data_IF_363120668047
#
_entry.id   IF_363120668047
#
_cell.length_a   1.000
_cell.length_b   1.000
_cell.length_c   1.000
_cell.angle_alpha   90.00
_cell.angle_beta   90.00
_cell.angle_gamma   90.00
#
_symmetry.space_group_name_H-M   'P 1'
#
loop_
_entity.id
_entity.type
_entity.pdbx_description
1 polymer ?
#
# COMPACT_ATOMS: atom_id res chain seq x y z
N UNK A 1 -1.72 26.68 -4.00
CA UNK A 1 -1.04 26.31 -2.13
C UNK A 1 -2.20 24.73 -2.17
N UNK A 2 -1.40 23.08 -1.90
CA UNK A 2 -2.38 22.41 -1.58
C UNK A 2 -2.50 22.62 0.04
N UNK A 3 -3.94 22.73 0.07
CA UNK A 3 -4.31 22.63 1.55
C UNK A 3 -3.78 22.03 2.41
N UNK A 4 -3.56 21.82 3.28
CA UNK A 4 -2.85 21.02 4.46
C UNK A 4 -3.26 19.63 5.10
N UNK A 5 -3.39 18.42 4.60
CA UNK A 5 -4.05 17.26 4.90
C UNK A 5 -4.02 17.35 6.34
N UNK A 6 -5.05 17.62 7.08
CA UNK A 6 -5.51 17.71 8.67
C UNK A 6 -4.83 16.06 8.91
N UNK A 7 -4.34 16.51 10.34
CA UNK A 7 -4.41 15.02 11.02
C UNK A 7 -5.35 14.19 11.79
N UNK A 8 -6.53 15.37 11.85
CA UNK A 8 -7.85 14.82 12.40
C UNK A 8 -8.59 14.33 11.59
N UNK A 9 -8.77 14.12 10.43
CA UNK A 9 -9.15 13.60 9.39
C UNK A 9 -9.24 12.11 9.71
N UNK A 10 -10.70 11.19 9.71
CA UNK A 10 -10.32 9.63 9.88
C UNK A 10 -9.57 8.89 8.94
N UNK A 11 -9.73 9.46 7.92
CA UNK A 11 -8.59 8.96 6.74
C UNK A 11 -7.39 8.89 7.12
N UNK A 12 -6.80 9.97 7.42
CA UNK A 12 -5.10 9.76 8.44
C UNK A 12 -4.97 8.63 9.49
N UNK A 13 -6.16 9.24 10.65
CA UNK A 13 -6.02 8.26 11.92
C UNK A 13 -6.29 7.01 11.70
N UNK A 14 -6.88 6.00 10.54
CA UNK A 14 -7.31 4.92 10.27
C UNK A 14 -5.94 4.07 9.41
N UNK A 15 -5.31 3.53 9.97
CA UNK A 15 -3.74 3.01 9.48
C UNK A 15 -4.34 1.32 9.21
N UNK A 16 -5.37 0.80 9.15
CA UNK A 16 -5.71 0.10 8.88
C UNK A 16 -5.44 -0.05 7.25
N UNK A 17 -4.67 -1.47 7.29
CA UNK A 17 -3.99 -2.07 5.93
C UNK A 17 -4.92 -3.17 5.07
N UNK A 18 -6.07 -2.67 5.03
CA UNK A 18 -7.27 -3.76 4.65
C UNK A 18 -7.84 -2.45 3.97
N UNK A 19 -8.88 -3.11 3.06
CA UNK A 19 -9.62 -2.74 1.65
C UNK A 19 -10.75 -3.35 1.29
N UNK A 20 -11.85 -3.38 1.68
CA UNK A 20 -13.13 -4.34 1.47
C UNK A 20 -12.72 -5.11 1.44
N UNK A 21 -13.14 -5.91 0.34
CA UNK A 21 -12.05 -7.42 -0.29
C UNK A 21 -10.74 -7.90 -0.69
N UNK A 22 -10.11 -6.71 -1.15
CA UNK A 22 -8.82 -6.76 -1.58
C UNK A 22 -7.82 -7.69 -0.42
N UNK A 23 -7.28 -8.12 -0.70
CA UNK A 23 -5.92 -9.47 0.31
C UNK A 23 -4.48 -8.66 0.40
N UNK A 24 -4.33 -7.41 -0.48
CA UNK A 24 -2.64 -7.10 -0.85
C UNK A 24 -2.90 -5.69 -0.66
N UNK A 25 -3.89 -5.06 -1.39
CA UNK A 25 -3.79 -3.72 -1.81
C UNK A 25 -4.67 -2.66 -0.56
N UNK A 26 -4.28 -1.63 -0.65
CA UNK A 26 -5.26 -1.09 0.05
C UNK A 26 -4.64 0.85 -0.06
N UNK A 27 -5.67 1.59 -0.07
CA UNK A 27 -5.27 3.18 0.29
C UNK A 27 -4.94 3.80 1.43
N UNK A 28 -4.34 4.55 1.25
CA UNK A 28 -3.81 5.55 2.60
C UNK A 28 -3.90 6.65 2.09
N UNK A 29 -4.29 8.25 3.09
CA UNK A 29 -4.20 9.14 2.68
C UNK A 29 -3.06 9.59 3.88
N UNK A 30 -1.78 9.62 2.98
CA UNK A 30 -0.18 10.02 3.42
C UNK A 30 -0.12 11.71 2.95
N UNK A 31 -0.05 12.13 4.87
CA UNK A 31 0.76 13.35 5.25
C UNK A 31 2.05 13.51 5.09
N UNK A 32 2.44 12.70 4.84
CA UNK A 32 4.48 12.48 4.22
C UNK A 32 4.31 12.66 2.57
N UNK A 33 3.50 11.91 1.82
CA UNK A 33 3.24 11.59 0.27
C UNK A 33 2.79 13.03 -0.37
N UNK A 34 1.54 13.42 0.80
CA UNK A 34 0.80 14.71 0.12
C UNK A 34 -0.67 14.44 -0.37
N UNK A 35 -1.05 13.31 -0.47
CA UNK A 35 -1.87 12.87 -1.05
C UNK A 35 -2.52 11.02 -0.83
N UNK A 36 -2.75 10.30 -2.05
CA UNK A 36 -3.01 9.16 -1.75
C UNK A 36 -1.66 8.41 -2.02
N UNK A 37 -1.19 7.39 -0.88
CA UNK A 37 -0.39 6.33 -0.91
C UNK A 37 -1.54 5.07 -1.69
N UNK A 38 -0.94 4.31 -2.26
CA UNK A 38 -1.37 2.56 -2.76
C UNK A 38 -0.72 1.65 -1.88
N UNK A 39 -0.55 1.16 -1.04
CA UNK A 39 -0.37 0.21 -0.02
C UNK A 39 0.12 -1.14 -0.47
N UNK A 40 0.86 -1.75 -0.60
CA UNK A 40 0.70 -3.28 -1.17
C UNK A 40 1.44 -4.10 -0.16
N UNK A 41 0.81 -4.93 0.15
CA UNK A 41 1.14 -5.89 1.37
C UNK A 41 1.87 -6.83 1.49
N UNK A 42 2.99 -7.39 0.74
CA UNK A 42 3.72 -8.66 0.55
C UNK A 42 3.41 -9.60 1.65
N UNK A 43 3.50 -9.25 3.13
CA UNK A 43 3.59 -9.99 3.71
C UNK A 43 1.81 -10.34 4.86
N UNK A 44 1.29 -11.16 3.58
CA UNK A 44 -0.26 -11.50 4.44
C UNK A 44 -0.60 -12.15 5.48
N UNK A 45 0.53 -13.38 5.46
CA UNK A 45 1.15 -14.09 6.94
C UNK A 45 1.70 -13.30 7.85
N UNK A 46 1.85 -11.98 7.82
CA UNK A 46 2.04 -11.17 8.86
C UNK A 46 3.41 -11.52 9.54
N UNK A 47 4.09 -12.30 9.07
CA UNK A 47 5.75 -13.08 9.18
C UNK A 47 6.79 -12.08 9.04
N UNK A 48 7.59 -11.42 9.93
CA UNK A 48 9.07 -10.38 9.82
C UNK A 48 9.65 -11.27 10.67
N UNK A 49 11.08 -10.96 10.13
CA UNK A 49 12.44 -11.04 10.68
C UNK A 49 12.95 -10.14 11.92
N UNK A 50 11.84 -9.20 12.29
CA UNK A 50 11.99 -8.23 13.11
C UNK A 50 10.88 -8.13 13.89
N UNK A 51 11.01 -7.77 15.64
CA UNK A 51 10.25 -7.87 16.45
C UNK A 51 10.45 -6.84 17.36
N UNK A 52 10.32 -5.25 16.43
CA UNK A 52 10.00 -4.14 16.71
C UNK A 52 9.36 -3.85 18.03
N UNK A 53 9.27 -3.15 19.44
CA UNK A 53 8.63 -3.30 20.52
C UNK A 53 7.65 -2.10 20.27
N UNK A 54 7.52 -1.14 19.25
CA UNK A 54 6.68 -0.32 18.68
C UNK A 54 5.89 -0.99 17.96
N UNK A 55 5.79 -1.97 16.61
CA UNK A 55 5.76 -2.73 16.09
C UNK A 55 3.79 -2.69 16.44
N UNK A 56 2.65 -2.17 15.42
CA UNK A 56 1.30 -2.21 15.82
C UNK A 56 0.71 -3.48 15.17
N UNK A 57 1.69 -4.33 14.13
CA UNK A 57 0.53 -5.32 13.63
C UNK A 57 0.13 -6.13 14.44
N UNK A 58 -1.05 -6.74 14.52
CA UNK A 58 -2.00 -7.41 15.37
C UNK A 58 -1.34 -9.05 14.82
N UNK A 59 -0.24 -9.60 15.54
CA UNK A 59 0.38 -10.93 15.45
C UNK A 59 -1.16 -11.91 16.42
N UNK A 60 -2.14 -11.84 16.26
CA UNK A 60 -2.45 -12.90 17.40
C UNK A 60 -3.70 -12.70 16.48
N UNK A 61 -4.00 -12.09 15.62
CA UNK A 61 -5.31 -12.51 14.75
C UNK A 61 -4.92 -13.26 13.10
N UNK A 62 -5.78 -14.46 12.43
CA UNK A 62 -5.18 -15.09 11.75
C UNK A 62 -4.92 -14.50 10.47
N UNK A 63 -4.13 -14.75 9.20
CA UNK A 63 -3.66 -14.39 8.47
C UNK A 63 -4.88 -14.37 7.51
N UNK A 64 -5.60 -13.84 6.43
CA UNK A 64 -6.74 -13.32 5.30
C UNK A 64 -5.90 -14.78 4.37
N UNK A 65 -4.60 -14.72 3.82
CA UNK A 65 -3.93 -15.27 2.96
C UNK A 65 -2.64 -15.56 3.22
N UNK A 66 -2.02 -17.13 3.02
CA UNK A 66 -0.34 -17.05 3.56
C UNK A 66 -0.13 -17.52 1.99
N UNK A 67 -0.44 -17.18 0.88
CA UNK A 67 0.36 -16.99 -0.16
C UNK A 67 0.38 -15.51 -0.67
N UNK A 68 1.29 -15.21 -1.61
CA UNK A 68 1.51 -13.76 -2.23
C UNK A 68 1.63 -15.16 -3.45
N UNK A 69 0.28 -13.77 -4.19
CA UNK A 69 -0.16 -14.05 -5.56
C UNK A 69 0.00 -13.08 -6.31
N UNK A 70 0.99 -12.99 -7.51
CA UNK A 70 1.15 -11.63 -8.45
C UNK A 70 -0.09 -11.31 -9.74
N UNK A 71 -1.23 -12.25 -9.64
CA UNK A 71 -2.07 -11.93 -10.72
C UNK A 71 -2.91 -10.90 -10.03
N UNK A 72 -3.57 -12.09 -8.58
CA UNK A 72 -3.79 -10.78 -7.23
C UNK A 72 -3.63 -9.44 -7.41
N UNK A 73 -2.33 -9.72 -6.57
CA UNK A 73 -1.63 -8.00 -6.96
C UNK A 73 -1.71 -6.89 -7.45
N UNK A 74 -1.66 -7.70 -9.34
CA UNK A 74 -1.64 -6.93 -10.64
C UNK A 74 -3.17 -6.35 -10.43
N UNK A 75 -4.49 -7.17 -9.86
CA UNK A 75 -5.62 -6.97 -10.36
C UNK A 75 -6.08 -5.60 -9.52
N UNK A 76 -5.68 -6.50 -8.11
CA UNK A 76 -5.94 -5.33 -7.24
C UNK A 76 -5.46 -3.86 -7.22
N UNK A 77 -4.35 -3.57 -7.41
CA UNK A 77 -3.53 -2.67 -7.82
C UNK A 77 -4.10 -1.68 -8.98
N UNK A 78 -4.64 -2.59 -9.99
CA UNK A 78 -5.37 -2.23 -10.77
C UNK A 78 -6.87 -1.44 -10.90
N UNK A 79 -7.53 -2.21 -10.17
CA UNK A 79 -8.55 -1.84 -9.51
C UNK A 79 -8.48 -0.55 -8.82
N UNK A 80 -7.97 -0.64 -7.66
CA UNK A 80 -7.19 0.46 -6.84
C UNK A 80 -6.97 2.09 -7.78
N UNK A 81 -6.24 1.50 -8.47
CA UNK A 81 -6.01 2.65 -9.54
C UNK A 81 -6.83 3.21 -9.99
N UNK A 82 -7.57 2.45 -10.46
CA UNK A 82 -8.68 3.04 -11.21
C UNK A 82 -10.30 3.64 -10.31
N UNK A 83 -10.32 3.17 -9.37
CA UNK A 83 -11.07 3.48 -8.68
C UNK A 83 -10.98 5.34 -8.30
N UNK A 84 -9.56 5.04 -7.48
CA UNK A 84 -8.67 6.56 -7.30
C UNK A 84 -9.04 7.81 -8.26
N UNK A 85 -8.83 7.37 -9.51
CA UNK A 85 -8.67 8.35 -10.85
C UNK A 85 -10.34 8.50 -11.03
N UNK A 86 -11.04 7.53 -10.96
CA UNK A 86 -12.45 7.37 -10.85
C UNK A 86 -13.03 8.32 -10.17
N UNK A 87 -12.72 8.86 -9.09
CA UNK A 87 -12.89 9.50 -7.53
C UNK A 87 -13.85 8.68 -6.86
N UNK A 88 -13.58 7.63 -6.86
CA UNK A 88 -14.60 6.39 -6.58
C UNK A 88 -14.34 6.29 -4.51
N UNK A 89 -12.59 6.42 -4.47
CA UNK A 89 -12.64 6.59 -3.42
C UNK A 89 -13.21 7.96 -2.22
N UNK A 90 -13.54 8.37 -2.97
CA UNK A 90 -14.28 9.71 -2.14
C UNK A 90 -15.66 9.84 -1.94
N UNK A 91 -16.05 8.49 -2.63
CA UNK A 91 -17.48 8.82 -1.99
C UNK A 91 -18.09 7.57 -0.88
N UNK A 92 -16.60 7.02 -0.87
CA UNK A 92 -16.63 5.83 0.62
C UNK A 92 -16.17 7.09 2.42
N UNK A 93 -16.91 5.84 3.29
CA UNK A 93 -16.87 6.70 4.47
C UNK A 93 -15.74 7.59 5.13
N UNK A 94 -14.93 6.32 4.72
CA UNK A 94 -13.24 6.59 5.72
C UNK A 94 -12.33 7.54 4.68
N UNK A 95 -13.10 7.95 3.39
CA UNK A 95 -12.67 9.59 2.36
C UNK A 95 -13.25 10.63 2.81
N UNK A 96 -14.47 10.42 3.25
CA UNK A 96 -15.48 11.23 2.70
C UNK A 96 -14.94 13.13 2.97
N UNK A 97 -13.84 13.31 3.87
CA UNK A 97 -13.53 14.48 4.30
C UNK A 97 -12.09 14.69 3.08
N UNK A 98 -11.85 14.12 2.38
CA UNK A 98 -10.52 13.78 1.53
C UNK A 98 -10.31 15.05 0.10
N UNK A 99 -11.64 14.84 -0.17
CA UNK A 99 -12.41 15.58 -1.16
C UNK A 99 -11.35 14.79 -2.39
N UNK A 100 -10.74 15.48 -3.68
CA UNK A 100 -10.24 15.23 -4.55
C UNK A 100 -8.66 14.58 -4.41
N UNK A 101 -8.16 14.83 -3.10
CA UNK A 101 -6.68 14.11 -2.66
C UNK A 101 -6.65 13.04 -2.89
N UNK A 102 -7.73 11.81 -3.13
CA UNK A 102 -7.82 10.39 -3.09
C UNK A 102 -7.17 10.17 -4.80
N UNK A 103 -8.13 11.09 -5.68
CA UNK A 103 -7.41 10.95 -7.26
C UNK A 103 -5.80 11.54 -7.19
N UNK A 104 -5.07 11.93 -6.20
CA UNK A 104 -3.48 12.46 -6.34
C UNK A 104 -2.74 11.19 -5.95
N UNK A 105 -2.70 10.22 -6.93
CA UNK A 105 -1.79 8.85 -6.46
C UNK A 105 -0.47 9.31 -6.46
N UNK A 106 0.19 9.68 -5.26
CA UNK A 106 1.75 9.59 -5.08
C UNK A 106 2.76 8.62 -5.05
N UNK A 107 2.33 8.08 -4.56
CA UNK A 107 3.10 6.56 -4.75
C UNK A 107 2.22 4.86 -4.51
N UNK A 108 2.99 4.38 -4.97
CA UNK A 108 2.84 3.21 -4.58
C UNK A 108 3.77 2.39 -3.60
N UNK A 109 3.51 2.06 -2.39
CA UNK A 109 4.39 1.85 -1.57
C UNK A 109 3.95 0.10 -0.93
N UNK A 110 5.30 -0.64 -1.05
CA UNK A 110 5.77 -1.51 -0.41
C UNK A 110 5.77 -1.70 1.23
N UNK A 111 4.55 -1.36 1.75
CA UNK A 111 4.51 -1.40 3.28
C UNK A 111 3.26 -2.77 3.50
N UNK A 112 3.40 -3.57 4.99
CA UNK A 112 2.79 -3.98 4.91
C UNK A 112 2.95 -4.90 6.41
N UNK A 113 2.36 -6.19 7.15
CA UNK A 113 2.50 -6.66 8.34
C UNK A 113 3.88 -7.28 8.44
N UNK A 114 4.63 -7.10 7.80
CA UNK A 114 6.01 -7.65 7.88
C UNK A 114 7.19 -7.20 7.40
N UNK A 115 8.35 -6.99 6.71
CA UNK A 115 9.56 -6.92 6.24
C UNK A 115 9.17 -7.23 4.54
N UNK A 116 9.04 -6.49 3.80
CA UNK A 116 8.87 -6.68 2.23
C UNK A 116 9.95 -7.45 1.85
N UNK A 117 11.36 -7.04 1.57
CA UNK A 117 12.26 -7.51 1.05
C UNK A 117 12.56 -8.99 1.30
N UNK A 118 12.37 -9.57 2.55
CA UNK A 118 12.16 -10.91 2.90
C UNK A 118 11.36 -11.81 2.67
N UNK A 119 10.01 -11.78 1.16
CA UNK A 119 9.48 -12.41 0.19
C UNK A 119 10.26 -12.99 -0.62
N UNK A 120 10.31 -14.12 -1.15
CA UNK A 120 10.74 -14.95 -1.96
C UNK A 120 10.60 -14.28 -3.63
N UNK A 121 10.07 -13.85 -3.84
CA UNK A 121 9.50 -13.35 -4.77
C UNK A 121 9.65 -11.96 -4.97
N UNK A 122 9.91 -11.00 -4.61
CA UNK A 122 10.36 -9.63 -4.12
C UNK A 122 10.20 -8.79 -5.56
N UNK A 123 11.11 -8.69 -5.90
CA UNK A 123 11.72 -8.16 -7.70
C UNK A 123 10.88 -8.16 -8.96
N UNK A 124 10.11 -9.70 -8.73
CA UNK A 124 8.37 -9.84 -9.38
C UNK A 124 7.50 -9.14 -8.79
N UNK A 125 7.29 -8.92 -7.53
CA UNK A 125 6.02 -8.12 -7.09
C UNK A 125 6.47 -6.73 -7.70
N UNK A 126 7.87 -6.05 -7.40
CA UNK A 126 8.04 -4.34 -7.88
C UNK A 126 8.25 -4.84 -9.20
N UNK A 127 8.26 -5.50 -10.31
CA UNK A 127 8.23 -5.72 -11.32
C UNK A 127 6.05 -5.53 -11.79
N UNK A 128 5.45 -6.64 -11.16
CA UNK A 128 3.95 -6.40 -11.36
C UNK A 128 3.48 -4.59 -10.74
N UNK A 129 4.00 -4.31 -9.65
CA UNK A 129 3.75 -2.69 -9.74
C UNK A 129 4.16 -1.51 -10.86
N UNK A 130 5.45 -1.83 -11.07
CA UNK A 130 6.26 -1.50 -12.03
C UNK A 130 5.41 -1.45 -13.47
N UNK A 131 4.84 -2.57 -13.72
CA UNK A 131 3.82 -2.60 -14.91
C UNK A 131 2.62 -2.31 -14.85
N UNK A 132 2.01 -2.47 -13.71
CA UNK A 132 0.39 -1.55 -13.90
C UNK A 132 0.74 0.30 -13.41
N UNK A 133 1.85 0.64 -12.81
CA UNK A 133 2.08 2.28 -13.03
C UNK A 133 2.66 2.47 -14.34
N UNK A 134 3.14 1.77 -15.53
CA UNK A 134 3.20 2.19 -16.49
C UNK A 134 2.34 2.33 -17.53
N UNK A 135 1.33 1.13 -17.50
CA UNK A 135 0.15 0.49 -18.06
C UNK A 135 -1.17 1.13 -17.34
N UNK A 136 -0.93 2.26 -16.45
CA UNK A 136 -2.43 3.27 -15.98
C UNK A 136 -1.66 4.62 -15.94
N UNK A 137 -0.32 4.78 -16.94
CA UNK A 137 0.34 6.01 -17.22
C UNK A 137 0.71 7.04 -15.84
N UNK A 138 0.51 6.61 -14.63
CA UNK A 138 0.92 6.91 -13.24
C UNK A 138 2.78 7.47 -13.35
N UNK A 139 3.31 7.93 -14.35
CA UNK A 139 4.70 8.00 -14.91
C UNK A 139 5.31 8.95 -13.28
N UNK A 140 4.62 10.09 -12.59
CA UNK A 140 5.45 10.52 -11.64
C UNK A 140 4.77 10.07 -10.73
N UNK A 141 4.27 8.90 -10.48
CA UNK A 141 4.01 8.08 -8.98
C UNK A 141 5.17 7.43 -8.71
N UNK A 142 5.81 7.28 -7.60
CA UNK A 142 7.11 6.52 -7.06
C UNK A 142 6.44 5.00 -6.56
N UNK A 143 7.45 4.59 -6.68
CA UNK A 143 7.76 2.82 -6.11
C UNK A 143 8.02 3.23 -4.91
N UNK A 144 7.87 3.08 -3.95
CA UNK A 144 8.50 3.32 -2.56
C UNK A 144 8.53 2.13 -1.41
N UNK A 145 9.82 1.98 -1.10
CA UNK A 145 9.93 0.50 -0.60
C UNK A 145 9.76 1.26 1.70
N UNK A 146 9.14 0.69 2.36
CA UNK A 146 9.27 0.61 3.73
C UNK A 146 9.83 -0.31 4.48
N UNK A 147 10.89 -0.18 4.64
CA UNK A 147 11.81 -1.71 5.37
C UNK A 147 12.79 -1.11 6.37
N UNK A 148 13.07 -2.26 6.85
CA UNK A 148 13.68 -2.62 8.33
C UNK A 148 15.12 -2.58 7.74
N UNK A 149 15.44 -2.83 6.47
CA UNK A 149 16.78 -2.63 6.30
C UNK A 149 17.39 -4.27 6.03
N UNK A 150 16.77 -5.04 6.28
CA UNK A 150 17.07 -6.11 6.36
C UNK A 150 16.71 -6.83 4.44
N UNK A 151 17.18 -7.65 4.17
CA UNK A 151 17.61 -8.65 2.92
C UNK A 151 17.73 -7.72 1.47
N UNK A 152 18.51 -6.28 1.85
CA UNK A 152 18.63 -5.16 1.23
C UNK A 152 20.22 -5.75 0.53
N UNK A 153 20.84 -6.26 0.87
CA UNK A 153 22.27 -7.33 0.35
C UNK A 153 21.86 -8.51 -0.62
N UNK A 154 20.60 -8.95 -0.53
CA UNK A 154 20.28 -9.86 -1.23
C UNK A 154 19.99 -9.50 -2.83
N UNK A 155 20.41 -10.28 -3.74
CA UNK A 155 20.97 -9.65 -5.27
C UNK A 155 19.07 -9.56 -5.87
N UNK A 156 18.64 -9.84 -5.64
CA UNK A 156 16.93 -9.75 -5.92
C UNK A 156 16.35 -8.53 -4.98
N UNK A 157 16.59 -8.06 -4.44
CA UNK A 157 16.09 -6.70 -3.99
C UNK A 157 17.17 -5.39 -4.34
#
# INVERSE_FOLDING_TARGET
>A
MDEPISRDWHAVKDHSRSWQDLLYVYPVVSRRSGGLSIGVNLNPDKRCNFDCVYCEVDRRTPPRTTLLDLEVIRAELTVLVRAARLGELARHPKFAETGELTRRIRDIAFSGDGEPTMVPNFADCIQVAADVRRAEGLDETKLVLITDAAGLDKADV
#
